data_IF_952042160045
#
_entry.id   IF_952042160045
#
_cell.length_a   1.000
_cell.length_b   1.000
_cell.length_c   1.000
_cell.angle_alpha   90.00
_cell.angle_beta   90.00
_cell.angle_gamma   90.00
#
_symmetry.space_group_name_H-M   'P 1'
#
loop_
_entity.id
_entity.type
_entity.pdbx_description
1 polymer ?
#
# COMPACT_ATOMS: atom_id res chain seq x y z
N UNK A 1 -0.18 28.23 0.28
CA UNK A 1 -0.22 27.38 -0.12
C UNK A 1 0.27 26.84 0.38
N UNK A 2 0.15 26.26 0.72
CA UNK A 2 0.03 25.37 0.47
C UNK A 2 -0.68 24.39 0.18
N UNK A 3 0.10 24.58 -0.05
CA UNK A 3 0.34 23.26 -1.06
C UNK A 3 -0.13 22.42 -0.22
N UNK A 4 -1.21 21.71 0.41
CA UNK A 4 -1.76 20.90 0.76
C UNK A 4 -1.17 19.75 0.74
N UNK A 5 0.43 19.53 0.85
CA UNK A 5 0.68 18.04 0.54
C UNK A 5 -0.29 16.68 1.55
N UNK A 6 -0.88 16.42 0.92
CA UNK A 6 -1.65 14.98 1.29
C UNK A 6 -1.05 14.21 1.83
N UNK A 7 -0.65 13.72 3.22
CA UNK A 7 -0.03 13.07 3.56
C UNK A 7 -0.20 11.80 3.46
N UNK A 8 -1.06 11.15 1.95
CA UNK A 8 -1.22 9.75 1.58
C UNK A 8 -0.57 9.08 2.13
N UNK A 9 -1.11 7.47 1.93
CA UNK A 9 -0.53 6.15 2.06
C UNK A 9 -0.70 5.23 0.99
N UNK A 10 0.45 5.20 0.27
CA UNK A 10 -0.21 3.79 -0.93
C UNK A 10 0.26 2.75 0.03
N UNK A 11 -0.64 1.54 -0.01
CA UNK A 11 -0.68 0.47 0.79
C UNK A 11 -0.20 -0.56 0.09
N UNK A 12 1.02 -1.58 0.38
CA UNK A 12 0.98 -2.55 -0.56
C UNK A 12 0.31 -3.56 -0.19
N UNK A 13 0.34 -4.74 -0.38
CA UNK A 13 -0.85 -6.19 -0.38
C UNK A 13 -0.93 -6.59 0.72
N UNK A 14 1.16 -6.74 0.51
CA UNK A 14 1.64 -7.68 1.87
C UNK A 14 1.03 -7.19 3.43
N UNK A 15 0.94 -5.34 3.85
CA UNK A 15 0.25 -5.26 4.54
C UNK A 15 -1.44 -5.22 4.55
N UNK A 16 -2.42 -5.83 3.52
CA UNK A 16 -3.21 -6.06 3.62
C UNK A 16 -3.35 -7.50 3.97
N UNK A 17 -2.26 -8.03 3.53
CA UNK A 17 -2.63 -9.83 3.74
C UNK A 17 -2.33 -9.69 5.26
N UNK A 18 -1.59 -9.05 6.01
CA UNK A 18 -1.15 -9.49 7.31
C UNK A 18 -2.04 -8.75 8.15
N UNK A 19 -3.00 -8.19 8.52
CA UNK A 19 -4.23 -7.79 8.60
C UNK A 19 -5.10 -9.19 9.04
N UNK A 20 -4.73 -9.73 8.36
CA UNK A 20 -6.12 -10.91 8.08
C UNK A 20 -5.56 -12.09 8.39
N UNK A 21 -4.34 -12.12 8.00
CA UNK A 21 -3.19 -13.93 8.45
C UNK A 21 -3.00 -13.37 10.06
N UNK A 22 -3.46 -14.66 10.23
CA UNK A 22 -3.62 -15.27 11.82
C UNK A 22 -1.89 -16.07 12.10
N UNK A 23 -1.26 -16.46 11.22
CA UNK A 23 0.25 -16.98 11.29
C UNK A 23 1.26 -16.25 12.07
N UNK A 24 1.09 -14.96 11.74
CA UNK A 24 1.87 -13.93 12.61
C UNK A 24 0.88 -13.18 13.22
N UNK A 25 0.81 -13.07 14.62
CA UNK A 25 0.22 -11.93 15.67
C UNK A 25 0.68 -10.96 15.70
N UNK A 26 2.31 -10.60 16.00
CA UNK A 26 2.64 -10.04 15.90
C UNK A 26 2.71 -8.53 14.97
N UNK A 27 2.96 -9.33 13.26
CA UNK A 27 2.48 -7.97 12.32
C UNK A 27 1.19 -8.10 11.61
N UNK A 28 0.00 -8.97 11.94
CA UNK A 28 -0.79 -8.84 12.10
C UNK A 28 -1.92 -7.38 13.12
N UNK A 29 -0.81 -7.30 14.60
CA UNK A 29 -1.40 -6.50 15.38
C UNK A 29 -0.53 -4.88 15.00
N UNK A 30 0.45 -5.04 14.32
CA UNK A 30 0.93 -4.07 13.70
C UNK A 30 0.59 -3.96 12.45
N UNK A 31 0.36 -4.12 11.63
CA UNK A 31 -0.70 -3.94 10.49
C UNK A 31 -2.15 -3.28 10.85
N UNK A 32 -2.72 -3.84 11.78
CA UNK A 32 -3.93 -3.59 11.97
C UNK A 32 -3.54 -2.34 12.88
N UNK A 33 -2.70 -1.75 13.28
CA UNK A 33 -2.98 -0.10 14.13
C UNK A 33 -2.43 0.83 12.81
N UNK A 34 -1.54 0.22 11.74
CA UNK A 34 -1.37 1.45 10.34
C UNK A 34 -2.80 0.95 9.73
N UNK A 35 -3.18 0.41 9.44
CA UNK A 35 -4.65 0.83 8.68
C UNK A 35 -5.83 0.97 9.42
N UNK A 36 -5.38 1.29 10.47
CA UNK A 36 -6.80 2.06 11.67
C UNK A 36 -6.11 3.42 11.91
N UNK A 37 -5.22 3.88 11.98
CA UNK A 37 -4.81 5.42 11.71
C UNK A 37 -4.86 5.77 10.30
N UNK A 38 -4.19 5.07 9.20
CA UNK A 38 -4.36 5.70 8.37
C UNK A 38 -5.82 6.08 7.65
N UNK A 39 -6.92 5.10 8.13
CA UNK A 39 -7.90 4.69 7.45
C UNK A 39 -9.41 5.59 8.34
N UNK A 40 -8.98 6.19 9.41
CA UNK A 40 -9.41 7.21 10.57
C UNK A 40 -9.09 8.50 9.53
N UNK A 41 -7.91 8.54 9.49
CA UNK A 41 -7.31 9.98 9.13
C UNK A 41 -7.84 10.43 7.77
N UNK A 42 -8.13 9.22 6.82
CA UNK A 42 -8.59 9.36 5.30
C UNK A 42 -7.34 9.17 4.59
N UNK A 43 -6.54 9.03 4.78
CA UNK A 43 -5.14 8.74 3.51
C UNK A 43 -4.83 7.36 2.98
N UNK A 44 -5.91 6.54 3.26
CA UNK A 44 -5.64 5.44 2.57
C UNK A 44 -5.67 5.21 1.13
N UNK A 45 -4.58 5.04 -0.14
CA UNK A 45 -4.31 4.97 -1.38
C UNK A 45 -4.41 3.68 -1.47
N UNK A 46 -5.08 2.61 -2.35
CA UNK A 46 -4.73 1.69 -2.97
C UNK A 46 -4.97 1.74 -4.51
N UNK A 47 -4.76 0.44 -5.45
CA UNK A 47 -5.30 0.13 -6.36
C UNK A 47 -5.04 -1.00 -7.39
N UNK A 48 -5.79 -1.14 -8.52
CA UNK A 48 -6.37 -2.49 -9.20
C UNK A 48 -5.54 -3.29 -9.10
N UNK A 49 -4.18 -3.28 -9.06
CA UNK A 49 -3.07 -4.24 -8.72
C UNK A 49 -2.97 -4.99 -7.14
N UNK A 50 -2.87 -4.30 -6.60
CA UNK A 50 -3.54 -4.21 -4.83
C UNK A 50 -4.86 -5.43 -4.86
N UNK A 51 -5.52 -4.41 -5.27
CA UNK A 51 -6.87 -5.37 -5.20
C UNK A 51 -6.53 -6.70 -5.92
N UNK A 52 -6.21 -7.01 -6.73
CA UNK A 52 -5.98 -8.55 -7.29
C UNK A 52 -5.19 -8.93 -6.74
N UNK A 53 -3.80 -8.57 -6.26
CA UNK A 53 -3.28 -9.28 -5.67
C UNK A 53 -4.17 -10.19 -3.84
N UNK A 54 -4.31 -9.20 -3.49
CA UNK A 54 -5.25 -9.34 -2.18
C UNK A 54 -6.67 -10.36 -2.23
N UNK A 55 -7.28 -10.34 -3.73
CA UNK A 55 -8.06 -11.01 -4.04
C UNK A 55 -7.81 -12.42 -4.31
N UNK A 56 -6.59 -12.72 -4.83
CA UNK A 56 -5.84 -13.74 -5.22
C UNK A 56 -5.64 -14.53 -3.86
N UNK A 57 -4.77 -14.03 -3.20
CA UNK A 57 -4.63 -14.69 -1.38
C UNK A 57 -5.54 -15.13 -1.34
N UNK A 58 -6.84 -14.14 -0.54
CA UNK A 58 -8.16 -14.46 0.22
C UNK A 58 -8.95 -15.73 -0.74
N UNK A 59 -8.95 -15.91 -2.03
CA UNK A 59 -9.45 -16.93 -2.29
C UNK A 59 -8.43 -18.07 -2.35
N UNK A 60 -7.66 -18.35 -2.32
CA UNK A 60 -6.21 -19.09 -1.61
C UNK A 60 -6.67 -19.84 -0.40
N UNK A 61 -6.45 -18.83 0.58
CA UNK A 61 -6.51 -18.94 1.91
C UNK A 61 -7.85 -18.91 2.88
N UNK A 62 -8.25 -18.16 2.27
CA UNK A 62 -9.89 -18.04 2.87
C UNK A 62 -11.17 -18.96 2.02
N UNK A 63 -11.26 -20.17 1.62
CA UNK A 63 -11.61 -21.11 0.46
C UNK A 63 -13.23 -21.13 1.28
N UNK A 64 -13.10 -20.97 2.25
CA UNK A 64 -14.88 -21.38 3.01
C UNK A 64 -15.99 -20.22 2.52
N UNK A 65 -15.21 -19.03 2.23
CA UNK A 65 -16.10 -17.65 1.99
C UNK A 65 -16.62 -17.75 1.00
N UNK A 66 -17.52 -17.28 1.00
CA UNK A 66 -18.79 -16.84 -0.37
C UNK A 66 -17.58 -16.18 -1.19
N UNK A 67 -17.88 -16.39 -2.68
CA UNK A 67 -17.61 -15.30 -4.06
C UNK A 67 -18.06 -13.67 -3.52
N UNK A 68 -19.29 -13.62 -3.31
CA UNK A 68 -20.07 -12.71 -2.98
C UNK A 68 -19.55 -12.14 -1.73
N UNK A 69 -19.30 -12.84 -1.03
CA UNK A 69 -18.59 -12.11 0.62
C UNK A 69 -17.32 -11.68 0.40
N UNK A 70 -16.29 -12.39 -0.38
CA UNK A 70 -15.24 -11.76 -1.26
C UNK A 70 -15.17 -10.59 -2.12
N UNK A 71 -16.04 -10.41 -2.87
CA UNK A 71 -16.12 -9.57 -3.88
C UNK A 71 -16.31 -8.23 -2.73
N UNK A 72 -17.88 -8.26 -2.45
CA UNK A 72 -17.80 -6.92 -1.26
C UNK A 72 -16.91 -6.56 -0.52
N UNK A 73 -15.85 -7.35 0.03
CA UNK A 73 -15.05 -6.87 0.62
C UNK A 73 -13.76 -5.75 -0.04
N UNK A 74 -13.70 -6.65 -1.41
CA UNK A 74 -12.84 -6.08 -2.05
C UNK A 74 -13.58 -4.83 -2.53
N UNK A 75 -14.63 -4.86 -2.87
CA UNK A 75 -15.18 -3.34 -3.22
C UNK A 75 -15.06 -2.45 -2.43
N UNK A 76 -15.25 -2.65 -1.25
CA UNK A 76 -14.79 -1.95 0.00
C UNK A 76 -13.66 -1.07 0.08
N UNK A 77 -12.70 -2.08 -0.43
CA UNK A 77 -11.19 -1.53 0.12
C UNK A 77 -10.83 -0.73 -0.95
N UNK A 78 -11.59 -1.19 -2.62
CA UNK A 78 -11.60 -0.04 -3.53
C UNK A 78 -11.84 1.21 -3.75
N UNK A 79 -12.59 1.20 -2.39
CA UNK A 79 -12.46 3.04 -2.21
C UNK A 79 -12.06 3.72 -2.07
N UNK A 80 -10.61 3.27 -1.55
CA UNK A 80 -9.18 3.67 -1.65
C UNK A 80 -8.43 4.25 -2.92
N UNK A 81 -9.11 3.34 -3.92
CA UNK A 81 -8.44 3.61 -5.17
C UNK A 81 -8.56 2.52 -5.68
N UNK A 82 -8.73 2.47 -7.06
CA UNK A 82 -8.46 1.19 -8.06
C UNK A 82 -8.06 1.55 -9.47
N UNK A 83 -7.22 2.38 -9.30
CA UNK A 83 -7.01 2.55 -10.51
C UNK A 83 -5.79 1.67 -11.71
N UNK A 84 -6.14 1.38 -13.15
CA UNK A 84 -5.45 -0.17 -13.49
C UNK A 84 -3.75 0.66 -13.83
N UNK A 85 -2.56 0.15 -13.55
CA UNK A 85 -1.53 0.10 -13.96
C UNK A 85 -1.46 0.07 -15.26
N UNK A 86 -0.86 1.62 -15.81
CA UNK A 86 -0.94 1.66 -17.27
C UNK A 86 0.20 2.27 -18.16
N UNK A 87 0.48 3.17 -18.91
CA UNK A 87 1.24 3.17 -19.71
C UNK A 87 2.27 4.66 -18.62
N UNK A 88 1.30 5.06 -17.95
CA UNK A 88 2.10 6.83 -17.46
C UNK A 88 2.71 5.71 -16.08
N UNK A 89 2.86 4.71 -15.42
CA UNK A 89 2.81 4.43 -14.23
C UNK A 89 4.20 3.50 -15.11
N UNK A 90 4.06 2.38 -16.41
CA UNK A 90 5.19 2.06 -16.87
C UNK A 90 6.06 2.93 -17.07
N UNK A 91 5.72 3.74 -18.26
CA UNK A 91 6.97 4.96 -18.25
C UNK A 91 7.77 5.81 -16.83
N UNK A 92 6.97 5.91 -15.79
CA UNK A 92 7.91 6.42 -14.78
C UNK A 92 8.47 5.35 -13.82
N UNK A 93 8.23 3.98 -13.83
CA UNK A 93 9.08 2.81 -13.52
C UNK A 93 10.32 2.76 -14.23
N UNK A 94 10.82 3.11 -15.29
CA UNK A 94 12.41 3.04 -15.49
C UNK A 94 13.25 3.90 -14.64
N UNK A 95 12.72 5.19 -14.30
CA UNK A 95 13.08 6.20 -13.51
C UNK A 95 13.33 5.27 -12.14
N UNK A 96 12.03 5.03 -11.80
CA UNK A 96 12.18 4.38 -10.12
C UNK A 96 13.40 2.89 -10.32
N UNK A 97 13.15 2.09 -11.47
CA UNK A 97 14.60 1.10 -11.73
C UNK A 97 15.49 1.32 -11.66
N UNK A 98 15.82 3.04 -11.84
CA UNK A 98 17.26 3.48 -12.47
C UNK A 98 17.73 3.91 -10.92
N UNK A 99 16.66 4.64 -10.00
CA UNK A 99 16.79 5.32 -8.70
C UNK A 99 17.16 4.03 -8.08
N UNK A 100 15.68 3.37 -7.53
CA UNK A 100 16.19 2.28 -6.41
C UNK A 100 16.73 0.89 -6.84
N UNK A 101 16.88 0.24 -8.33
CA UNK A 101 16.91 -0.80 -8.55
C UNK A 101 16.37 -2.09 -7.90
N UNK A 102 14.69 -1.80 -7.72
CA UNK A 102 13.74 -2.55 -7.19
C UNK A 102 13.26 -3.73 -8.24
N UNK A 103 12.70 -4.97 -8.24
CA UNK A 103 12.51 -5.89 -9.29
C UNK A 103 10.99 -4.96 -10.13
N UNK A 104 10.65 -5.46 -11.53
CA UNK A 104 10.29 -4.26 -12.35
C UNK A 104 8.80 -4.26 -11.53
N UNK A 105 7.90 -5.22 -10.82
CA UNK A 105 6.77 -4.93 -10.28
C UNK A 105 6.62 -4.12 -9.25
N UNK A 106 7.73 -4.21 -8.66
CA UNK A 106 7.69 -3.30 -7.19
C UNK A 106 8.04 -1.92 -7.98
N UNK A 107 8.63 -1.65 -9.17
CA UNK A 107 9.14 -0.04 -9.67
C UNK A 107 7.65 0.02 -9.80
N UNK A 108 6.79 -0.57 -10.82
CA UNK A 108 5.80 -0.42 -11.40
C UNK A 108 4.55 0.11 -10.12
N UNK A 109 4.44 -0.17 -8.68
CA UNK A 109 3.98 -0.01 -8.19
C UNK A 109 4.10 1.05 -6.89
N UNK A 110 5.97 1.58 -7.23
CA UNK A 110 6.61 2.99 -6.41
C UNK A 110 5.94 4.08 -7.73
N UNK A 111 6.29 3.68 -8.85
CA UNK A 111 5.34 4.64 -9.71
C UNK A 111 4.07 4.96 -9.64
N UNK A 112 3.37 4.31 -9.23
CA UNK A 112 1.84 4.43 -8.83
C UNK A 112 1.34 5.18 -7.76
N UNK A 113 2.47 5.08 -6.95
CA UNK A 113 1.90 5.57 -5.44
C UNK A 113 2.62 7.49 -6.06
N UNK A 114 3.36 7.42 -6.46
CA UNK A 114 4.26 8.84 -7.07
C UNK A 114 2.64 9.41 -7.57
N UNK A 115 2.35 8.37 -8.69
CA UNK A 115 1.23 9.28 -9.55
C UNK A 115 0.18 9.91 -8.96
N UNK A 116 -0.35 9.58 -8.12
CA UNK A 116 -1.49 9.20 -7.07
C UNK A 116 -1.10 10.60 -6.11
N UNK A 117 -0.04 10.84 -5.59
CA UNK A 117 0.33 11.45 -4.91
C UNK A 117 0.81 11.38 -3.71
N UNK A 118 1.11 10.20 -3.13
CA UNK A 118 1.06 9.75 -2.26
C UNK A 118 2.51 10.42 -1.80
N UNK A 119 2.39 10.82 -0.33
CA UNK A 119 3.47 11.03 0.16
C UNK A 119 4.42 10.04 0.85
N UNK A 120 3.65 8.75 1.02
CA UNK A 120 4.02 7.48 1.72
C UNK A 120 3.72 6.14 1.18
N UNK A 121 4.58 5.46 0.95
CA UNK A 121 4.36 3.63 0.33
C UNK A 121 4.79 2.77 2.15
N UNK A 122 3.42 2.45 2.31
CA UNK A 122 3.54 1.19 3.35
C UNK A 122 4.12 -0.02 2.79
N UNK A 123 5.34 -0.59 3.13
CA UNK A 123 5.44 -2.08 2.47
C UNK A 123 6.35 -2.58 3.03
N UNK A 124 6.31 -4.13 3.67
CA UNK A 124 7.56 -4.77 4.27
C UNK A 124 8.46 -5.33 3.52
N UNK A 125 8.22 -5.21 1.71
CA UNK A 125 9.28 -5.89 0.79
C UNK A 125 10.51 -4.47 0.32
N UNK A 126 10.42 -3.34 0.26
CA UNK A 126 11.28 -2.94 -0.01
C UNK A 126 12.23 -2.09 1.16
N UNK A 127 13.23 -1.03 0.87
CA UNK A 127 13.55 -0.35 1.82
C UNK A 127 13.42 0.46 2.55
N UNK A 128 13.08 0.15 3.88
CA UNK A 128 12.26 1.42 4.97
C UNK A 128 13.67 2.81 5.13
N UNK A 129 12.90 3.87 4.95
CA UNK A 129 13.27 5.46 4.56
C UNK A 129 13.84 5.61 3.01
N UNK A 130 13.78 4.56 2.24
CA UNK A 130 14.27 4.60 0.50
C UNK A 130 13.52 6.26 0.18
N UNK A 131 13.07 6.99 -0.60
CA UNK A 131 12.93 7.81 -0.94
C UNK A 131 13.22 8.26 -2.51
N UNK A 132 12.17 7.99 -2.80
CA UNK A 132 12.14 8.57 -4.78
C UNK A 132 11.03 9.55 -5.34
N UNK A 133 11.83 10.43 -5.22
CA UNK A 133 11.14 11.82 -5.86
C UNK A 133 10.07 12.17 -4.88
N UNK A 134 10.14 12.41 -3.48
CA UNK A 134 9.51 13.19 -2.59
C UNK A 134 8.27 12.23 -2.10
N UNK A 135 8.32 10.96 -2.74
CA UNK A 135 7.88 9.46 -1.78
C UNK A 135 8.74 8.62 -1.17
N UNK A 136 8.13 8.91 0.09
CA UNK A 136 8.85 8.25 1.12
C UNK A 136 8.33 6.50 1.42
N UNK A 137 9.52 5.28 1.22
CA UNK A 137 9.38 4.14 1.62
C UNK A 137 8.85 3.78 3.10
N UNK A 138 8.54 3.06 4.00
CA UNK A 138 8.07 3.20 4.92
C UNK A 138 7.66 1.58 5.33
N UNK A 139 8.70 0.70 6.15
CA UNK A 139 8.12 -0.80 6.69
C UNK A 139 7.42 -0.30 7.54
N UNK A 140 5.89 -0.55 7.88
CA UNK A 140 5.06 -1.05 8.89
C UNK A 140 5.59 -1.87 10.17
N UNK A 141 6.99 -2.24 10.33
CA UNK A 141 7.09 -3.27 11.11
C UNK A 141 8.22 -2.64 11.66
N UNK A 142 8.79 -2.10 11.33
CA UNK A 142 10.01 -0.81 11.97
C UNK A 142 9.72 0.63 12.11
N UNK A 143 8.47 1.31 11.73
CA UNK A 143 8.16 2.47 12.44
C UNK A 143 6.74 2.63 12.65
N UNK A 144 6.45 2.95 14.06
CA UNK A 144 4.71 3.04 14.33
C UNK A 144 4.23 4.04 13.87
N UNK A 145 2.48 4.31 13.46
CA UNK A 145 2.03 5.33 13.30
C UNK A 145 2.38 6.05 13.48
N UNK A 146 2.48 6.51 15.26
CA UNK A 146 3.09 7.70 15.72
C UNK A 146 4.13 8.28 15.02
N UNK A 147 5.46 7.21 14.73
CA UNK A 147 6.49 8.09 14.35
C UNK A 147 6.47 8.51 13.37
N UNK A 148 5.30 8.64 12.48
CA UNK A 148 5.26 9.19 10.64
C UNK A 148 4.30 10.51 11.06
N UNK A 149 2.86 10.25 11.74
CA UNK A 149 1.84 10.90 11.47
C UNK A 149 1.76 11.82 12.67
N UNK A 150 2.42 11.60 14.12
CA UNK A 150 2.48 13.05 14.83
C UNK A 150 4.08 13.70 14.04
N UNK A 151 4.47 14.36 13.25
CA UNK A 151 5.04 14.71 12.93
C UNK A 151 4.74 16.03 12.42
N UNK A 152 3.27 16.49 13.23
CA UNK A 152 3.34 17.81 12.25
C UNK A 152 3.28 18.87 13.65
#
# INVERSE_FOLDING_TARGET
MTSSTTESFFIDTNVLIYVRDKRDPAKRHSAHEWLAAISDAGLAVTNLQVLNELTRWILKNEPSRSLHDVQGEIAVIGLWGSRALGEDETELAWRVRESLGYQWFDCLLVAAAHLHGCRYFLTEDMTHGAVFEGLTLINPFRASPDDVLRRN
#
